data_IF_610583599124
#
_entry.id   IF_610583599124
#
_cell.length_a   1.000
_cell.length_b   1.000
_cell.length_c   1.000
_cell.angle_alpha   90.00
_cell.angle_beta   90.00
_cell.angle_gamma   90.00
#
_symmetry.space_group_name_H-M   'P 1'
#
loop_
_entity.id
_entity.type
_entity.pdbx_description
1 polymer ?
#
# COMPACT_ATOMS: atom_id res chain seq x y z
N UNK A 1 -42.77 -15.43 36.23
CA UNK A 1 -42.22 -14.71 35.82
C UNK A 1 -42.18 -14.26 34.19
N UNK A 2 -42.53 -12.90 33.97
CA UNK A 2 -42.83 -12.71 32.64
C UNK A 2 -41.85 -11.65 32.24
N UNK A 3 -41.28 -12.12 31.70
CA UNK A 3 -40.05 -11.13 30.98
C UNK A 3 -41.12 -10.48 29.93
N UNK A 4 -40.66 -9.40 30.09
CA UNK A 4 -41.22 -8.37 29.15
C UNK A 4 -41.33 -8.42 27.90
N UNK A 5 -41.82 -8.77 26.84
CA UNK A 5 -42.13 -8.69 25.21
C UNK A 5 -41.19 -7.51 24.68
N UNK A 6 -41.24 -6.40 25.30
CA UNK A 6 -39.96 -5.31 24.98
C UNK A 6 -38.51 -5.51 25.23
N UNK A 7 -38.37 -5.76 26.22
CA UNK A 7 -36.98 -6.44 26.27
C UNK A 7 -36.16 -7.44 25.94
N UNK A 8 -37.26 -8.50 25.41
CA UNK A 8 -36.54 -9.20 24.35
C UNK A 8 -36.40 -8.70 22.93
N UNK A 9 -37.55 -7.95 22.85
CA UNK A 9 -37.08 -7.10 21.48
C UNK A 9 -36.15 -6.13 21.18
N UNK A 10 -35.34 -5.41 22.33
CA UNK A 10 -34.57 -4.25 22.07
C UNK A 10 -33.24 -5.32 22.40
N UNK A 11 -33.47 -6.18 23.08
CA UNK A 11 -31.90 -7.10 22.86
C UNK A 11 -32.09 -7.55 21.50
N UNK A 12 -32.77 -8.06 20.87
CA UNK A 12 -33.06 -8.70 19.38
C UNK A 12 -32.21 -7.23 18.49
N UNK A 13 -33.10 -6.16 18.53
CA UNK A 13 -32.26 -5.30 17.54
C UNK A 13 -31.12 -4.67 17.73
N UNK A 14 -30.67 -4.93 18.81
CA UNK A 14 -29.36 -4.57 19.21
C UNK A 14 -28.26 -5.62 18.52
N UNK A 15 -28.65 -7.01 18.51
CA UNK A 15 -28.07 -7.85 18.02
C UNK A 15 -27.87 -7.97 16.84
N UNK A 16 -28.92 -7.57 16.18
CA UNK A 16 -28.93 -7.45 14.47
C UNK A 16 -28.19 -5.97 14.11
N UNK A 17 -28.20 -5.27 14.88
CA UNK A 17 -27.46 -3.87 14.18
C UNK A 17 -26.17 -4.50 14.28
N UNK A 18 -25.51 -5.17 15.70
CA UNK A 18 -24.36 -5.73 15.75
C UNK A 18 -24.24 -6.80 14.36
N UNK A 19 -24.60 -7.34 14.00
CA UNK A 19 -24.46 -8.30 12.75
C UNK A 19 -24.48 -7.74 11.50
N UNK A 20 -25.61 -6.64 11.42
CA UNK A 20 -25.34 -6.00 9.87
C UNK A 20 -24.08 -4.74 10.09
N UNK A 21 -23.61 -4.21 11.41
CA UNK A 21 -22.05 -3.47 11.13
C UNK A 21 -21.49 -3.99 11.00
N UNK A 22 -21.26 -5.55 11.51
CA UNK A 22 -20.03 -6.23 11.02
C UNK A 22 -20.36 -6.94 9.60
N UNK A 23 -21.19 -6.98 9.34
CA UNK A 23 -21.17 -7.28 7.87
C UNK A 23 -21.15 -6.78 6.95
N UNK A 24 -21.51 -4.99 6.87
CA UNK A 24 -21.41 -4.03 6.38
C UNK A 24 -19.60 -3.62 6.75
N UNK A 25 -19.18 -3.93 7.31
CA UNK A 25 -17.50 -3.85 7.82
C UNK A 25 -17.05 -4.50 6.80
N UNK A 26 -17.09 -5.40 6.90
CA UNK A 26 -16.15 -6.54 6.38
C UNK A 26 -16.68 -6.58 4.74
N UNK A 27 -17.90 -6.47 4.15
CA UNK A 27 -18.26 -6.47 2.59
C UNK A 27 -17.30 -4.98 2.31
N UNK A 28 -17.67 -3.97 2.83
CA UNK A 28 -16.70 -2.42 2.76
C UNK A 28 -15.11 -2.93 2.40
N UNK A 29 -14.70 -3.43 3.20
CA UNK A 29 -13.35 -4.05 3.54
C UNK A 29 -12.36 -5.36 2.82
N UNK A 30 -13.49 -5.94 1.46
CA UNK A 30 -13.05 -6.99 0.74
C UNK A 30 -13.92 -6.06 -0.44
N UNK A 31 -14.35 -5.30 -0.53
CA UNK A 31 -14.69 -4.86 -1.71
C UNK A 31 -13.48 -3.28 -2.23
N UNK A 32 -12.86 -2.69 -1.04
CA UNK A 32 -12.11 -1.42 -1.12
C UNK A 32 -10.58 -2.04 -1.65
N UNK A 33 -10.37 -1.42 -3.11
CA UNK A 33 -8.77 -1.59 -3.54
C UNK A 33 -7.89 -0.96 -2.70
N UNK A 34 -6.49 -2.21 -2.46
CA UNK A 34 -5.87 -1.43 -1.52
C UNK A 34 -4.97 -0.19 -2.45
N UNK A 35 -4.00 0.33 -1.43
CA UNK A 35 -3.42 1.89 -1.68
C UNK A 35 -1.82 1.73 -1.53
N UNK A 36 -1.60 2.38 -2.57
CA UNK A 36 0.06 2.93 -1.82
C UNK A 36 0.20 4.23 -2.07
N UNK A 37 0.72 4.70 -1.52
CA UNK A 37 1.44 5.90 -1.92
C UNK A 37 3.03 5.94 -1.97
N UNK A 38 3.45 7.03 -2.39
CA UNK A 38 4.52 7.21 -3.03
C UNK A 38 5.12 8.60 -3.28
N UNK A 39 6.22 8.93 -2.32
CA UNK A 39 6.63 10.27 -2.61
C UNK A 39 8.22 10.36 -2.90
N UNK A 40 8.77 11.16 -4.42
CA UNK A 40 10.14 11.55 -4.63
C UNK A 40 10.59 12.82 -4.42
N UNK A 41 11.49 12.52 -3.37
CA UNK A 41 11.74 14.17 -3.14
C UNK A 41 13.89 14.50 -3.74
N UNK A 42 14.19 15.86 -3.87
CA UNK A 42 15.51 15.69 -4.14
C UNK A 42 16.02 16.77 -3.92
N UNK A 43 17.51 16.02 -3.59
CA UNK A 43 18.45 16.98 -2.44
C UNK A 43 19.76 16.94 -3.19
N UNK A 44 19.99 17.97 -4.09
CA UNK A 44 21.37 17.65 -5.01
C UNK A 44 21.01 16.32 -6.05
N UNK A 45 22.07 15.34 -5.96
CA UNK A 45 22.36 14.40 -6.54
C UNK A 45 21.92 13.19 -6.50
N UNK A 46 20.89 13.17 -4.74
CA UNK A 46 20.09 12.12 -4.52
C UNK A 46 18.92 12.34 -4.34
N UNK A 47 18.01 10.97 -4.56
CA UNK A 47 16.87 11.10 -4.65
C UNK A 47 16.57 10.08 -2.88
N UNK A 48 15.47 11.18 -2.64
CA UNK A 48 14.73 10.11 -1.28
C UNK A 48 13.44 9.99 -1.70
N UNK A 49 13.02 8.55 -1.91
CA UNK A 49 11.84 7.77 -2.35
C UNK A 49 11.08 7.25 -1.19
N UNK A 50 10.44 7.69 -0.94
CA UNK A 50 9.18 7.22 0.80
C UNK A 50 8.31 6.59 -0.32
N UNK A 51 7.71 5.57 0.47
CA UNK A 51 6.65 4.86 0.22
C UNK A 51 5.51 3.84 1.79
N UNK A 52 4.44 3.62 0.93
CA UNK A 52 3.87 3.44 2.47
C UNK A 52 2.50 2.96 1.48
N UNK A 53 1.33 2.13 2.39
CA UNK A 53 0.45 1.39 2.38
C UNK A 53 -0.75 1.93 2.98
N UNK A 54 -1.65 2.08 2.74
CA UNK A 54 -3.12 1.76 3.55
C UNK A 54 -3.49 0.45 4.01
N UNK A 55 -3.95 0.71 5.75
CA UNK A 55 -4.81 -0.68 6.22
C UNK A 55 -5.47 -1.45 5.38
N UNK A 56 -5.50 -1.36 4.58
CA UNK A 56 -6.28 -2.12 3.61
C UNK A 56 -5.11 -3.68 2.87
N UNK A 57 -3.95 -3.44 2.97
CA UNK A 57 -3.00 -3.90 2.72
C UNK A 57 -2.27 -4.21 3.79
N UNK A 58 -0.83 -5.14 3.55
CA UNK A 58 -0.24 -5.67 4.09
C UNK A 58 1.10 -5.72 4.20
N UNK A 59 1.53 -5.27 3.13
CA UNK A 59 3.18 -5.20 2.62
C UNK A 59 3.20 -5.35 1.15
N UNK A 60 4.38 -4.39 0.97
CA UNK A 60 4.80 -4.79 -0.73
C UNK A 60 5.49 -5.86 -0.64
N UNK A 61 5.53 -6.36 -1.49
CA UNK A 61 5.98 -8.18 -2.28
C UNK A 61 7.31 -7.21 -3.10
N UNK A 62 6.72 -6.24 -4.11
CA UNK A 62 7.79 -5.88 -4.59
C UNK A 62 7.25 -4.15 -4.75
N UNK A 63 8.58 -3.90 -5.18
CA UNK A 63 8.72 -2.14 -5.81
C UNK A 63 9.84 -2.09 -6.36
N UNK A 64 9.94 -1.36 -7.32
CA UNK A 64 11.10 -0.97 -8.29
C UNK A 64 10.73 0.13 -9.32
N UNK A 65 11.86 0.99 -9.40
CA UNK A 65 11.48 2.54 -9.99
C UNK A 65 12.00 2.47 -10.96
N UNK A 66 11.73 2.97 -11.85
CA UNK A 66 12.08 3.12 -13.41
C UNK A 66 12.16 4.66 -13.74
N UNK A 67 13.29 4.86 -14.52
CA UNK A 67 13.21 6.37 -15.07
C UNK A 67 14.51 6.20 -16.28
N UNK A 68 13.97 7.07 -17.28
CA UNK A 68 14.84 7.97 -18.03
C UNK A 68 16.37 8.55 -17.50
N UNK A 69 17.51 7.80 -17.74
CA UNK A 69 19.24 8.70 -17.34
C UNK A 69 19.53 8.87 -18.73
N UNK A 70 20.70 9.43 -18.21
CA UNK A 70 21.45 10.04 -19.60
C UNK A 70 21.97 8.56 -20.32
N UNK A 71 22.53 7.49 -19.71
CA UNK A 71 22.94 5.89 -19.93
C UNK A 71 21.37 5.64 -20.76
N UNK A 72 19.94 6.12 -20.63
CA UNK A 72 18.76 5.09 -21.32
C UNK A 72 18.14 4.89 -20.13
N UNK A 73 17.51 3.88 -20.21
CA UNK A 73 16.11 3.34 -18.96
C UNK A 73 17.10 2.69 -18.09
N UNK A 74 17.04 3.04 -16.33
CA UNK A 74 17.29 2.72 -15.47
C UNK A 74 16.08 1.89 -14.47
N UNK A 75 16.65 0.76 -14.04
CA UNK A 75 15.49 -0.41 -13.27
C UNK A 75 16.47 0.27 -12.08
N UNK A 76 15.87 0.47 -10.79
CA UNK A 76 16.25 0.11 -9.69
C UNK A 76 15.49 -0.44 -8.87
N UNK A 77 15.16 -1.76 -8.28
CA UNK A 77 15.09 -2.24 -7.23
C UNK A 77 14.99 -2.12 -5.70
N UNK A 78 13.80 -1.83 -5.32
CA UNK A 78 13.68 -0.91 -3.86
C UNK A 78 13.66 -2.25 -2.62
N UNK A 79 12.53 -3.57 -3.23
CA UNK A 79 11.78 -4.64 -2.67
C UNK A 79 11.90 -5.57 -3.17
N UNK A 80 12.29 -6.64 -3.27
CA UNK A 80 12.13 -8.15 -3.94
C UNK A 80 12.26 -8.99 -3.38
N UNK A 81 10.72 -9.96 -3.37
CA UNK A 81 10.68 -10.92 -2.88
C UNK A 81 12.08 -11.95 -2.69
N UNK A 82 12.31 -12.34 -1.41
CA UNK A 82 13.32 -13.13 -1.09
C UNK A 82 14.41 -12.86 -1.00
N UNK A 83 15.05 -11.15 -1.45
CA UNK A 83 16.61 -10.86 -1.05
C UNK A 83 16.23 -9.44 -0.84
N UNK A 84 16.87 -9.43 0.54
CA UNK A 84 17.12 -8.30 1.78
C UNK A 84 18.16 -7.22 0.69
N UNK A 85 17.39 -6.48 -0.30
CA UNK A 85 18.30 -5.47 -0.95
C UNK A 85 18.88 -4.80 0.20
N UNK A 86 20.06 -4.89 0.09
CA UNK A 86 21.26 -3.92 1.26
C UNK A 86 21.39 -3.11 0.63
N UNK A 87 20.45 -1.97 0.50
CA UNK A 87 20.53 -0.80 0.84
C UNK A 87 19.87 -0.29 1.80
N UNK A 88 19.93 0.75 2.41
CA UNK A 88 19.27 1.51 3.83
C UNK A 88 18.29 1.54 3.96
N UNK A 89 17.39 0.57 4.44
CA UNK A 89 15.61 0.91 4.42
C UNK A 89 15.31 0.81 6.17
N UNK A 90 15.40 2.32 6.32
CA UNK A 90 14.43 2.70 7.16
C UNK A 90 13.24 2.68 6.56
N UNK A 91 12.35 2.19 7.96
CA UNK A 91 10.88 1.88 7.25
C UNK A 91 10.05 2.79 7.02
N UNK A 92 9.92 2.17 5.04
CA UNK A 92 9.38 2.97 4.38
C UNK A 92 10.08 4.22 3.34
N UNK A 93 11.65 4.33 3.56
CA UNK A 93 12.33 4.96 3.10
C UNK A 93 13.55 4.30 1.88
N UNK A 94 13.54 5.06 0.90
CA UNK A 94 15.28 4.46 0.09
C UNK A 94 15.85 5.72 -0.55
N UNK A 95 17.03 5.45 -0.54
CA UNK A 95 18.21 6.99 -0.81
C UNK A 95 18.57 6.46 -2.18
N UNK A 96 18.24 6.80 -3.23
CA UNK A 96 19.55 6.80 -4.51
C UNK A 96 20.29 7.80 -4.78
N UNK A 97 21.40 7.49 -4.28
CA UNK A 97 22.79 8.53 -4.46
C UNK A 97 23.15 8.59 -6.18
N UNK A 98 24.25 9.57 -6.74
CA UNK A 98 24.06 9.79 -8.05
C UNK A 98 22.61 10.02 -8.87
N UNK A 99 21.62 10.56 -8.66
CA UNK A 99 20.17 10.51 -9.25
C UNK A 99 20.23 11.27 -9.79
N UNK A 100 20.21 11.18 -11.28
CA UNK A 100 20.48 11.99 -12.53
C UNK A 100 19.36 13.09 -12.34
N UNK A 101 20.18 14.82 -12.43
CA UNK A 101 19.67 16.05 -11.80
C UNK A 101 18.37 16.43 -13.01
N UNK A 102 18.35 16.21 -14.18
CA UNK A 102 17.31 16.46 -15.07
C UNK A 102 16.00 15.50 -15.40
N UNK A 103 16.75 14.37 -14.47
CA UNK A 103 15.04 13.27 -14.27
C UNK A 103 13.74 14.13 -13.59
N UNK A 104 12.22 14.07 -13.84
CA UNK A 104 11.44 15.28 -13.18
C UNK A 104 10.81 13.83 -12.54
N UNK A 105 10.33 12.66 -13.26
CA UNK A 105 9.34 11.64 -12.83
C UNK A 105 9.72 10.43 -12.90
N UNK A 106 9.22 9.76 -11.74
CA UNK A 106 9.69 8.40 -12.16
C UNK A 106 8.71 7.50 -11.98
N UNK A 107 8.49 6.25 -12.63
CA UNK A 107 7.91 5.07 -12.80
C UNK A 107 8.06 4.12 -11.52
N UNK A 108 6.85 3.86 -10.79
CA UNK A 108 6.98 3.11 -9.28
C UNK A 108 6.37 1.63 -9.82
N UNK A 109 6.69 0.60 -10.13
CA UNK A 109 6.21 -0.19 -10.24
C UNK A 109 6.08 -1.31 -9.30
N UNK A 110 5.16 -1.93 -8.98
CA UNK A 110 4.64 -2.53 -7.47
C UNK A 110 4.18 -3.78 -7.47
N UNK A 111 4.10 -4.62 -6.16
CA UNK A 111 3.05 -5.53 -5.79
C UNK A 111 3.06 -5.73 -4.64
N UNK A 112 1.51 -5.16 -4.52
CA UNK A 112 1.05 -4.91 -3.11
C UNK A 112 0.15 -6.27 -2.77
N UNK A 113 0.71 -6.71 -1.29
CA UNK A 113 -0.07 -7.84 -0.68
C UNK A 113 -1.14 -7.32 -0.12
N UNK A 114 -2.38 -8.30 -0.06
CA UNK A 114 -3.65 -7.51 0.78
C UNK A 114 -4.60 -9.17 1.04
N UNK A 115 -5.41 -9.20 1.85
CA UNK A 115 -6.14 -10.15 2.19
C UNK A 115 -7.42 -9.98 2.01
N UNK A 116 -7.94 -10.82 1.29
CA UNK A 116 -9.34 -11.46 0.97
C UNK A 116 -10.09 -12.33 2.01
N UNK A 117 -11.47 -12.20 2.26
CA UNK A 117 -11.67 -13.55 2.93
C UNK A 117 -11.56 -14.85 2.99
N UNK A 118 -10.51 -15.30 1.94
CA UNK A 118 -10.11 -16.43 1.41
C UNK A 118 -8.81 -16.98 1.15
N UNK A 119 -8.20 -15.70 0.73
CA UNK A 119 -7.10 -15.81 0.42
C UNK A 119 -6.56 -14.21 0.29
N UNK A 120 -4.96 -15.03 0.25
CA UNK A 120 -4.08 -13.53 0.35
C UNK A 120 -4.14 -13.68 -1.02
N UNK A 121 -4.00 -12.04 -1.86
CA UNK A 121 -4.01 -11.83 -3.31
C UNK A 121 -2.93 -10.61 -3.25
N UNK A 122 -2.81 -10.32 -4.67
CA UNK A 122 -1.80 -9.29 -5.12
C UNK A 122 -2.07 -8.33 -6.11
N UNK A 123 -1.94 -7.05 -5.51
CA UNK A 123 -2.21 -5.99 -6.90
C UNK A 123 -0.87 -5.48 -7.47
N UNK A 124 -1.11 -6.00 -8.73
CA UNK A 124 0.20 -5.50 -9.60
C UNK A 124 -0.35 -3.93 -10.20
N UNK A 125 0.62 -3.08 -9.94
CA UNK A 125 0.28 -1.95 -10.59
C UNK A 125 1.36 -0.84 -11.14
N UNK A 126 0.83 0.02 -11.35
CA UNK A 126 2.41 1.07 -11.84
C UNK A 126 1.43 2.42 -11.99
N UNK A 127 2.65 3.43 -11.49
CA UNK A 127 2.37 4.71 -10.76
C UNK A 127 3.36 5.64 -11.10
N UNK A 128 3.18 6.72 -12.33
CA UNK A 128 4.21 7.91 -12.31
C UNK A 128 3.96 9.13 -11.19
N UNK A 129 4.91 8.73 -10.26
CA UNK A 129 5.11 10.30 -9.77
C UNK A 129 5.93 11.02 -10.35
N UNK A 130 5.62 12.17 -9.81
CA UNK A 130 6.58 13.32 -10.18
C UNK A 130 7.88 13.73 -8.57
N UNK A 131 9.09 14.41 -8.81
CA UNK A 131 9.82 14.64 -7.55
C UNK A 131 9.76 15.85 -7.42
N UNK A 132 9.75 16.12 -6.48
CA UNK A 132 9.83 17.60 -5.32
C UNK A 132 11.21 18.46 -5.41
#
# INVERSE_FOLDING_TARGET
MIFSFTGYRTILWILLAGVVGIVVYTVIFNLQTPKAYFHGSRRGNTLFFEYDHDYTSNSFDEIRIEYEGEEGQQIVPIIKHDENVKNIQEAGEFVIENFHANVKSINVIYALQYDRFTAPCILNQEETIFID
#
